data_IF_285182757241
#
_entry.id   IF_285182757241
#
_cell.length_a   1.000
_cell.length_b   1.000
_cell.length_c   1.000
_cell.angle_alpha   90.00
_cell.angle_beta   90.00
_cell.angle_gamma   90.00
#
_symmetry.space_group_name_H-M   'P 1'
#
loop_
_entity.id
_entity.type
_entity.pdbx_description
1 polymer ?
#
# COMPACT_ATOMS: atom_id res chain seq x y z
N UNK A 1 -5.29 -7.45 -7.75
CA UNK A 1 -4.52 -5.83 -7.86
C UNK A 1 -3.33 -5.70 -8.22
N UNK A 2 -2.38 -4.95 -7.86
CA UNK A 2 -1.36 -4.50 -7.37
C UNK A 2 -0.49 -4.98 -6.27
N UNK A 3 0.12 -5.92 -5.99
CA UNK A 3 0.62 -5.77 -4.66
C UNK A 3 0.86 -4.64 -3.98
N UNK A 4 0.72 -5.01 -2.74
CA UNK A 4 1.22 -3.93 -1.37
C UNK A 4 2.51 -4.47 -1.12
N UNK A 5 3.58 -3.56 -0.40
CA UNK A 5 4.52 -3.86 -0.03
C UNK A 5 5.11 -3.10 1.19
N UNK A 6 5.46 -3.88 2.30
CA UNK A 6 6.44 -2.85 3.01
C UNK A 6 7.29 -2.25 2.45
N UNK A 7 8.18 -1.39 4.02
CA UNK A 7 9.54 -0.86 3.50
C UNK A 7 10.87 -1.92 3.48
N UNK A 8 10.33 -3.32 3.90
CA UNK A 8 10.96 -4.37 3.99
C UNK A 8 10.88 -5.36 2.52
N UNK A 9 10.09 -5.01 1.32
CA UNK A 9 9.61 -5.49 0.42
C UNK A 9 8.46 -6.69 0.75
N UNK A 10 7.99 -6.51 1.70
CA UNK A 10 7.59 -7.81 1.57
C UNK A 10 6.32 -7.53 1.19
N UNK A 11 5.41 -8.67 1.36
CA UNK A 11 4.41 -8.54 0.75
C UNK A 11 3.49 -8.54 1.87
N UNK A 12 2.33 -7.49 1.59
CA UNK A 12 1.41 -7.28 3.02
C UNK A 12 -0.09 -6.88 2.51
N UNK A 13 -0.70 -6.87 1.25
CA UNK A 13 -1.79 -6.72 0.58
C UNK A 13 -1.72 -6.96 -1.05
N UNK A 14 -2.94 -6.04 -0.84
CA UNK A 14 -3.48 -6.42 -2.37
C UNK A 14 -4.13 -4.87 -2.97
N UNK A 15 -4.75 -4.42 -3.53
CA UNK A 15 -5.21 -3.50 -4.46
C UNK A 15 -6.28 -4.14 -4.78
N UNK A 16 -7.42 -4.02 -4.43
CA UNK A 16 -8.85 -4.77 -4.90
C UNK A 16 -9.67 -3.78 -6.39
N UNK A 17 -10.70 -4.10 -6.19
CA UNK A 17 -11.73 -3.32 -6.89
C UNK A 17 -12.08 -1.97 -6.61
N UNK A 18 -12.21 -0.73 -6.95
CA UNK A 18 -12.58 0.25 -6.54
C UNK A 18 -11.07 1.16 -5.93
N UNK A 19 -10.21 0.61 -5.84
CA UNK A 19 -8.96 1.50 -5.43
C UNK A 19 -9.26 0.65 -4.03
N UNK A 20 -9.75 0.00 -3.00
CA UNK A 20 -9.36 -0.39 -1.92
C UNK A 20 -8.35 -1.19 -2.23
N UNK A 21 -7.75 -0.94 -0.41
CA UNK A 21 -6.61 -1.59 -0.05
C UNK A 21 -6.78 -3.00 1.38
N UNK A 22 -6.16 -3.69 0.65
CA UNK A 22 -6.43 -5.20 1.88
C UNK A 22 -5.16 -5.06 2.64
N UNK A 23 -4.74 -4.67 3.50
CA UNK A 23 -3.17 -4.98 4.42
C UNK A 23 -3.60 -6.02 5.14
N UNK A 24 -2.60 -6.48 5.24
CA UNK A 24 -2.48 -8.03 6.48
C UNK A 24 -1.25 -7.77 7.16
N UNK A 25 -1.38 -6.75 8.23
CA UNK A 25 -0.27 -6.69 9.42
C UNK A 25 -0.44 -6.57 10.62
N UNK A 26 0.67 -6.84 11.24
CA UNK A 26 -0.02 -6.72 12.99
C UNK A 26 0.42 -5.69 13.29
N UNK A 27 0.84 -4.55 12.60
CA UNK A 27 1.63 -3.32 12.57
C UNK A 27 1.08 -2.46 11.39
N UNK A 28 0.44 -0.80 11.46
CA UNK A 28 0.35 -0.67 10.43
C UNK A 28 1.81 0.04 10.10
N UNK A 29 1.95 -0.10 9.02
CA UNK A 29 3.41 1.05 8.71
C UNK A 29 3.13 2.43 7.77
N UNK A 30 4.05 3.36 8.37
CA UNK A 30 3.83 4.91 7.83
C UNK A 30 3.90 4.79 6.75
N UNK A 31 4.21 4.06 5.91
CA UNK A 31 4.49 4.05 4.47
C UNK A 31 4.33 2.43 3.59
N UNK A 32 3.12 2.65 2.73
CA UNK A 32 3.40 1.18 2.06
C UNK A 32 3.59 1.56 0.46
N UNK A 33 4.32 0.86 -0.28
CA UNK A 33 4.56 0.75 -1.89
C UNK A 33 3.63 -0.57 -2.23
N UNK A 34 2.97 0.44 -3.64
CA UNK A 34 1.82 0.05 -4.38
C UNK A 34 2.76 -0.35 -5.56
N UNK A 35 3.49 -1.67 -5.97
CA UNK A 35 3.67 -2.43 -7.13
C UNK A 35 2.89 -1.93 -8.55
N UNK A 36 3.12 -1.08 -9.09
CA UNK A 36 2.27 -0.58 -10.25
C UNK A 36 3.10 -1.15 -11.27
N UNK A 37 4.22 -1.63 -11.76
CA UNK A 37 4.71 -2.63 -12.60
C UNK A 37 6.36 -2.57 -11.90
N UNK A 38 6.16 -4.35 -10.85
CA UNK A 38 7.18 -5.06 -10.42
C UNK A 38 8.49 -5.03 -11.03
N UNK A 39 8.32 -5.77 -12.30
CA UNK A 39 9.13 -6.12 -13.19
C UNK A 39 10.18 -4.91 -13.63
N UNK A 40 9.73 -3.16 -13.96
CA UNK A 40 10.51 -2.43 -13.94
C UNK A 40 10.90 -1.58 -12.89
N UNK A 41 10.50 -2.45 -11.64
CA UNK A 41 11.03 -1.55 -10.35
C UNK A 41 9.90 -0.37 -10.52
N UNK A 42 8.48 -0.10 -10.39
CA UNK A 42 8.17 1.24 -10.57
C UNK A 42 6.91 0.83 -9.20
N UNK A 43 6.92 1.36 -8.50
CA UNK A 43 5.72 1.47 -7.11
C UNK A 43 5.75 3.16 -7.14
N UNK A 44 4.36 3.46 -6.61
CA UNK A 44 3.53 3.97 -6.04
C UNK A 44 3.83 4.32 -4.74
N UNK A 45 3.80 5.37 -3.83
CA UNK A 45 3.90 4.93 -2.63
C UNK A 45 2.22 6.06 -1.71
N UNK A 46 2.26 5.08 -0.65
CA UNK A 46 1.06 5.80 0.34
C UNK A 46 1.90 5.68 1.69
N UNK A 47 1.50 6.64 2.16
CA UNK A 47 1.87 7.45 3.51
C UNK A 47 0.80 7.79 4.22
N UNK A 48 0.61 7.18 5.25
CA UNK A 48 -0.77 6.83 6.30
C UNK A 48 0.34 8.06 7.27
N UNK A 49 -0.82 8.64 8.21
CA UNK A 49 -0.42 9.47 8.93
C UNK A 49 -0.39 8.22 10.55
N UNK A 50 -0.15 8.19 12.21
CA UNK A 50 -0.15 7.58 12.97
C UNK A 50 -1.29 6.33 12.92
N UNK A 51 -2.16 6.59 12.43
CA UNK A 51 -3.27 5.99 12.47
C UNK A 51 -3.50 6.13 10.94
N UNK A 52 -4.38 4.93 10.29
CA UNK A 52 -5.36 4.52 9.40
C UNK A 52 -6.90 5.47 9.44
N UNK A 53 -6.61 6.23 8.31
CA UNK A 53 -8.22 6.55 8.98
C UNK A 53 -9.24 6.26 7.27
N UNK A 54 -10.02 5.08 7.83
CA UNK A 54 -11.09 4.48 6.85
C UNK A 54 -11.69 5.42 6.40
N UNK A 55 -12.11 6.41 6.79
CA UNK A 55 -12.74 7.64 5.68
C UNK A 55 -11.89 8.31 4.87
N UNK A 56 -10.76 8.05 5.17
CA UNK A 56 -9.76 8.93 4.52
C UNK A 56 -9.57 8.63 2.86
N UNK A 57 -9.27 9.37 1.82
CA UNK A 57 -8.88 8.83 0.57
C UNK A 57 -7.26 9.10 0.81
N UNK A 58 -6.62 7.83 0.54
CA UNK A 58 -4.87 8.17 0.06
C UNK A 58 -4.80 8.35 -1.10
N UNK A 59 -3.65 9.27 -1.86
CA UNK A 59 -3.34 8.91 -2.79
C UNK A 59 -1.85 8.42 -2.75
N UNK A 60 -1.97 7.68 -4.03
CA UNK A 60 -0.62 7.40 -4.42
C UNK A 60 0.31 8.14 -5.33
N UNK A 61 1.70 8.47 -5.16
CA UNK A 61 2.45 8.83 -5.69
C UNK A 61 3.74 8.54 -6.11
#
# INVERSE_FOLDING_TARGET
GYEIEDNRGQNVGVVGQGSLLYIRTDTVPSTLKVAVDKANNQYCTITFKQTIDEEQTYVCR
#
